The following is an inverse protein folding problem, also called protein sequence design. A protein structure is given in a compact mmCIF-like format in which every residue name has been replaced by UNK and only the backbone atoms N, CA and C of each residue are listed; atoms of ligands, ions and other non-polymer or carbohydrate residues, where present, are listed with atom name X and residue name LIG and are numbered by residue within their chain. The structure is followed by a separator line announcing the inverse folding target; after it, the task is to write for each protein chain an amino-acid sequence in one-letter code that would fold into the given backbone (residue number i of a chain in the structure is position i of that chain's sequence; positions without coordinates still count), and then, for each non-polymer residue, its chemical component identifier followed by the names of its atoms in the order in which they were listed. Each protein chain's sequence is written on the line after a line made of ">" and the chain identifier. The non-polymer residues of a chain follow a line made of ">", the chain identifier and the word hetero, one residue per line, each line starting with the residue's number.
data_IF_673508313436
#
_entry.id   IF_673508313436
#
_cell.length_a   1.000
_cell.length_b   1.000
_cell.length_c   1.000
_cell.angle_alpha   90.00
_cell.angle_beta   90.00
_cell.angle_gamma   90.00
#
_symmetry.space_group_name_H-M   'P 1'
#
loop_
_entity.id
_entity.type
_entity.pdbx_description
1 polymer ?
#
# COMPACT_ATOMS: atom_id res chain seq x y z
N UNK A 1 19.62 -4.74 -3.02
CA UNK A 1 20.99 -5.14 -1.49
C UNK A 1 19.76 -5.71 -0.87
N UNK A 2 20.40 -6.51 -0.38
CA UNK A 2 19.44 -7.87 0.65
C UNK A 2 20.15 -6.61 1.89
N UNK A 3 19.51 -6.13 2.67
CA UNK A 3 19.45 -5.17 4.03
C UNK A 3 19.17 -6.81 5.00
N UNK A 4 19.89 -7.16 5.68
CA UNK A 4 20.12 -8.13 6.66
C UNK A 4 19.53 -7.13 8.44
N UNK A 5 19.02 -7.96 8.69
CA UNK A 5 18.83 -7.67 10.45
C UNK A 5 19.71 -7.83 10.92
N UNK A 6 20.75 -7.28 11.57
CA UNK A 6 21.23 -7.85 12.66
C UNK A 6 20.88 -7.91 13.95
N UNK A 7 20.85 -9.03 14.82
CA UNK A 7 20.60 -8.76 16.25
C UNK A 7 21.91 -8.53 17.25
N UNK A 8 21.89 -7.54 17.79
CA UNK A 8 22.44 -6.99 19.18
C UNK A 8 22.00 -6.86 20.22
N UNK A 9 22.77 -7.20 21.30
CA UNK A 9 22.69 -7.29 22.66
C UNK A 9 22.53 -6.01 23.80
N UNK A 10 23.31 -4.90 23.12
CA UNK A 10 22.68 -4.33 23.51
C UNK A 10 22.88 -2.69 22.53
N UNK A 11 22.71 -1.79 22.79
CA UNK A 11 22.59 -0.12 21.88
C UNK A 11 24.15 0.02 21.58
N UNK A 12 25.24 -0.27 22.45
CA UNK A 12 26.51 0.06 22.57
C UNK A 12 27.00 -0.89 21.73
N UNK A 13 26.55 -1.97 21.24
CA UNK A 13 26.64 -2.91 20.17
C UNK A 13 26.59 -2.49 19.18
N UNK A 14 25.99 -1.87 18.83
CA UNK A 14 24.92 -1.41 17.60
C UNK A 14 25.80 -0.14 17.15
N UNK A 15 26.41 0.68 18.18
CA UNK A 15 26.88 1.85 18.00
C UNK A 15 28.72 1.20 17.75
N UNK A 16 29.25 0.65 18.00
CA UNK A 16 30.14 -0.44 18.07
C UNK A 16 30.13 -0.54 16.45
N UNK A 17 29.51 -1.53 16.30
CA UNK A 17 29.04 -1.95 14.72
C UNK A 17 28.78 -0.55 13.82
N UNK A 18 28.49 0.47 14.33
CA UNK A 18 28.94 1.43 12.62
C UNK A 18 29.71 1.72 13.05
N UNK A 19 30.45 2.49 13.91
CA UNK A 19 31.85 2.72 13.94
C UNK A 19 33.01 1.87 13.68
N UNK A 20 33.04 0.24 13.45
CA UNK A 20 33.42 -0.31 12.87
C UNK A 20 32.83 -0.48 11.54
N UNK A 21 32.48 -0.17 10.28
CA UNK A 21 31.44 -0.53 9.38
C UNK A 21 31.20 -1.54 9.36
N UNK A 22 30.68 -2.42 9.99
CA UNK A 22 29.64 -3.72 10.14
C UNK A 22 28.40 -3.26 9.46
N UNK A 23 27.85 -2.42 9.95
CA UNK A 23 27.05 -1.65 9.94
C UNK A 23 26.65 -0.46 9.25
N UNK A 24 25.95 -0.26 8.30
CA UNK A 24 26.19 0.75 7.25
C UNK A 24 24.66 1.41 7.52
N UNK A 25 24.83 2.82 7.36
CA UNK A 25 23.66 3.56 7.71
C UNK A 25 22.44 3.64 6.34
N UNK A 26 21.33 3.33 5.76
CA UNK A 26 20.31 3.39 6.95
C UNK A 26 20.57 1.91 7.64
N UNK A 27 20.05 1.39 8.64
CA UNK A 27 20.32 -0.07 9.71
C UNK A 27 18.70 -0.37 10.10
N UNK A 28 18.29 -1.73 10.14
CA UNK A 28 17.66 -2.12 11.13
C UNK A 28 18.43 -3.21 12.21
N UNK A 29 18.07 -3.09 13.70
CA UNK A 29 18.79 -3.81 14.45
C UNK A 29 17.81 -4.38 15.30
N UNK A 30 17.96 -5.39 15.76
CA UNK A 30 17.37 -5.48 16.81
C UNK A 30 18.00 -5.95 18.67
N UNK A 31 17.48 -5.03 19.49
CA UNK A 31 18.24 -5.44 20.57
C UNK A 31 17.61 -6.52 21.43
N UNK A 32 18.47 -7.62 21.98
CA UNK A 32 17.79 -8.70 22.52
C UNK A 32 17.35 -7.97 24.21
N UNK A 33 18.33 -7.37 24.46
CA UNK A 33 18.18 -6.80 26.36
C UNK A 33 16.74 -6.32 26.21
N UNK A 34 16.11 -5.43 25.77
CA UNK A 34 15.43 -4.65 25.98
C UNK A 34 13.97 -5.33 24.89
N UNK A 35 14.24 -6.91 24.24
CA UNK A 35 13.09 -6.82 22.90
C UNK A 35 12.47 -6.04 22.34
N UNK A 36 13.02 -5.20 21.83
CA UNK A 36 13.27 -4.16 20.55
C UNK A 36 14.06 -4.02 19.25
N UNK A 37 13.04 -3.92 18.52
CA UNK A 37 14.13 -2.85 17.28
C UNK A 37 14.51 -1.74 17.38
N UNK A 38 15.50 -1.23 17.34
CA UNK A 38 16.80 -0.04 17.19
C UNK A 38 16.83 0.35 15.40
N UNK A 39 16.14 1.09 15.32
CA UNK A 39 16.98 1.90 13.97
C UNK A 39 16.67 3.16 13.85
N UNK A 40 17.86 3.67 12.67
CA UNK A 40 17.82 5.15 12.63
C UNK A 40 16.27 5.87 11.88
N UNK A 41 15.49 5.59 12.87
CA UNK A 41 14.06 6.40 12.36
C UNK A 41 13.97 7.28 11.50
N UNK A 42 14.58 8.46 11.73
CA UNK A 42 14.60 9.39 10.21
C UNK A 42 15.02 8.75 8.98
N UNK A 43 15.95 7.54 8.93
CA UNK A 43 16.20 6.91 7.47
C UNK A 43 15.64 6.25 6.59
N UNK A 44 14.73 5.22 7.93
CA UNK A 44 14.50 3.58 8.05
C UNK A 44 12.79 4.25 7.23
N UNK A 45 12.44 5.29 8.05
CA UNK A 45 10.68 5.52 8.24
C UNK A 45 10.42 4.38 8.48
N UNK A 46 8.76 4.03 7.59
CA UNK A 46 7.47 3.26 8.28
C UNK A 46 8.28 2.10 7.70
N UNK A 47 8.54 1.56 7.16
CA UNK A 47 8.88 0.40 6.56
C UNK A 47 9.17 -0.67 7.72
N UNK A 48 9.54 -0.14 8.93
CA UNK A 48 9.62 -0.98 9.90
C UNK A 48 8.80 -1.03 11.04
N UNK A 49 7.51 0.02 10.73
CA UNK A 49 5.99 0.32 11.75
C UNK A 49 5.33 -0.35 11.18
N UNK A 50 4.22 -1.13 12.44
CA UNK A 50 2.76 -1.40 11.78
C UNK A 50 2.36 -0.68 10.99
N UNK A 51 1.07 -1.46 10.24
CA UNK A 51 0.48 -0.31 10.04
C UNK A 51 -0.34 0.44 10.61
N UNK A 52 -0.53 1.96 10.00
CA UNK A 52 -0.58 2.84 11.04
C UNK A 52 -1.84 4.09 10.87
N UNK A 53 -2.80 4.14 11.50
CA UNK A 53 -3.38 5.30 11.12
C UNK A 53 -3.53 6.10 12.37
N UNK A 54 -2.79 7.77 11.65
CA UNK A 54 -3.29 8.99 12.45
C UNK A 54 -4.53 9.24 12.68
N UNK A 55 -5.52 9.65 13.18
CA UNK A 55 -6.62 10.54 12.74
C UNK A 55 -6.69 12.00 13.03
N UNK A 56 -7.18 12.58 11.77
CA UNK A 56 -7.04 14.14 11.51
C UNK A 56 -8.75 14.70 11.57
N UNK A 57 -9.99 13.47 11.30
CA UNK A 57 -10.38 14.72 11.99
C UNK A 57 -11.47 13.23 12.96
N UNK A 58 -12.43 13.38 14.27
CA UNK A 58 -12.76 12.99 14.98
C UNK A 58 -14.03 12.18 14.07
N UNK A 59 -14.14 10.77 14.29
CA UNK A 59 -15.11 9.93 14.04
C UNK A 59 -14.87 8.42 14.38
N UNK A 60 -15.71 7.56 13.50
CA UNK A 60 -15.66 6.11 13.98
C UNK A 60 -14.66 5.42 12.62
N UNK A 61 -13.75 4.32 12.85
CA UNK A 61 -12.93 3.43 11.93
C UNK A 61 -13.85 2.02 12.27
N UNK A 62 -14.30 1.81 11.52
CA UNK A 62 -14.78 0.15 11.37
C UNK A 62 -14.06 -0.72 10.46
N UNK A 63 -14.21 -2.06 10.92
CA UNK A 63 -13.88 -3.07 9.91
C UNK A 63 -14.90 -3.56 9.43
N UNK A 64 -15.73 -3.44 8.06
CA UNK A 64 -15.97 -4.47 7.38
C UNK A 64 -15.52 -5.49 7.06
N UNK A 65 -17.01 -7.15 7.07
CA UNK A 65 -16.00 -7.99 6.38
C UNK A 65 -17.18 -8.39 5.64
N UNK A 66 -17.28 -8.59 4.50
CA UNK A 66 -19.01 -9.55 3.83
C UNK A 66 -19.09 -10.71 4.38
N UNK A 67 -18.46 -11.45 4.62
CA UNK A 67 -18.43 -12.68 4.98
C UNK A 67 -18.23 -13.32 6.80
N UNK A 68 -18.89 -14.28 7.24
CA UNK A 68 -19.12 -14.48 8.51
C UNK A 68 -17.65 -15.86 8.94
N UNK A 69 -17.76 -16.21 7.77
CA UNK A 69 -16.51 -17.64 8.10
C UNK A 69 -15.21 -16.95 7.72
N UNK A 70 -15.24 -15.60 7.42
CA UNK A 70 -13.69 -15.43 7.10
C UNK A 70 -12.62 -15.35 8.24
N UNK A 71 -12.07 -16.18 8.98
CA UNK A 71 -11.53 -16.27 10.02
C UNK A 71 -10.41 -15.39 9.86
N UNK A 72 -10.23 -14.19 9.80
CA UNK A 72 -9.45 -12.92 9.86
C UNK A 72 -8.37 -12.55 11.35
N UNK A 73 -7.17 -12.69 11.80
CA UNK A 73 -6.38 -12.80 12.88
C UNK A 73 -6.14 -10.96 12.45
N UNK A 74 -6.70 -9.80 13.17
CA UNK A 74 -6.48 -8.84 13.39
C UNK A 74 -6.28 -8.29 15.00
N UNK A 75 -5.29 -7.55 15.20
CA UNK A 75 -5.33 -6.93 16.41
C UNK A 75 -4.64 -5.53 16.17
N UNK A 76 -5.43 -4.73 17.14
CA UNK A 76 -5.32 -3.28 17.40
C UNK A 76 -4.58 -2.68 18.20
N UNK A 77 -3.92 -2.10 18.85
CA UNK A 77 -3.68 -0.59 19.42
C UNK A 77 -3.85 0.42 19.46
N UNK A 78 -4.51 1.48 20.38
CA UNK A 78 -4.49 2.41 20.41
C UNK A 78 -3.63 3.61 21.14
N UNK A 79 -2.98 3.78 20.53
CA UNK A 79 -1.61 5.10 21.35
C UNK A 79 -0.81 3.97 22.06
N UNK A 80 -0.54 4.16 23.55
CA UNK A 80 -0.16 3.45 24.33
C UNK A 80 -0.59 2.21 24.84
N UNK A 81 -1.61 1.63 24.40
CA UNK A 81 -2.75 1.05 25.11
C UNK A 81 -2.19 -0.91 24.67
N UNK A 82 -2.59 -1.61 25.38
CA UNK A 82 -2.51 -2.88 24.96
C UNK A 82 -3.31 -3.17 23.78
N UNK A 83 -2.51 -4.78 23.29
CA UNK A 83 -2.92 -4.71 21.91
C UNK A 83 -4.70 -5.80 22.09
N UNK A 84 -5.42 -5.36 21.12
CA UNK A 84 -7.03 -5.90 21.18
C UNK A 84 -7.39 -6.42 20.32
N UNK A 85 -7.53 -7.75 20.24
CA UNK A 85 -8.29 -8.55 19.18
C UNK A 85 -9.81 -8.07 18.45
N UNK A 86 -9.79 -7.73 17.30
CA UNK A 86 -10.71 -7.07 16.66
C UNK A 86 -11.85 -8.07 16.82
N UNK A 87 -12.93 -8.31 16.74
CA UNK A 87 -14.00 -8.89 16.85
C UNK A 87 -14.82 -8.85 15.56
N UNK A 88 -15.13 -9.80 14.73
CA UNK A 88 -15.55 -9.93 13.60
C UNK A 88 -17.07 -10.67 13.89
N UNK A 89 -18.42 -9.60 13.84
CA UNK A 89 -19.44 -10.42 14.04
C UNK A 89 -20.24 -9.74 12.17
N UNK A 90 -20.58 -10.72 11.46
CA UNK A 90 -21.88 -10.59 10.47
C UNK A 90 -21.22 -9.26 9.17
N UNK A 91 -22.17 -9.30 8.56
CA UNK A 91 -21.75 -9.12 7.31
C UNK A 91 -22.00 -7.16 7.89
N UNK A 92 -22.45 -6.50 8.95
CA UNK A 92 -22.27 -4.87 8.86
C UNK A 92 -21.20 -4.19 9.36
N UNK A 93 -20.00 -5.30 9.92
CA UNK A 93 -19.21 -4.91 9.81
C UNK A 93 -19.05 -4.50 11.79
N UNK A 94 -18.02 -4.37 12.31
CA UNK A 94 -17.82 -3.89 13.73
C UNK A 94 -17.26 -2.23 13.78
N UNK A 95 -17.75 -1.88 14.60
CA UNK A 95 -16.43 -0.19 14.60
C UNK A 95 -15.75 -0.68 15.34
N UNK A 96 -14.63 -0.48 15.06
CA UNK A 96 -13.27 -0.68 16.52
C UNK A 96 -13.10 0.67 17.16
N UNK A 97 -13.87 1.90 16.93
CA UNK A 97 -13.50 2.49 17.92
C UNK A 97 -14.53 4.34 17.52
N UNK A 98 -14.46 5.24 18.06
CA UNK A 98 -14.55 6.60 18.25
C UNK A 98 -13.42 7.10 18.53
N UNK A 99 -13.18 7.83 17.42
CA UNK A 99 -11.38 8.54 17.46
C UNK A 99 -11.30 9.81 17.52
N UNK A 100 -10.54 10.39 18.18
CA UNK A 100 -10.83 11.98 18.62
C UNK A 100 -9.17 12.43 17.32
N UNK A 101 -8.77 13.64 16.58
CA UNK A 101 -7.81 13.70 16.24
C UNK A 101 -6.53 13.57 17.07
N UNK A 102 -5.33 13.48 16.86
CA UNK A 102 -4.14 12.82 16.98
C UNK A 102 -3.99 11.62 17.32
N UNK A 103 -5.26 10.90 17.30
CA UNK A 103 -5.19 9.21 17.76
C UNK A 103 -4.62 8.77 17.14
N UNK A 104 -3.90 7.61 17.14
CA UNK A 104 -2.70 6.67 16.59
C UNK A 104 -3.14 5.48 16.76
N UNK A 105 -3.82 4.59 16.06
CA UNK A 105 -4.00 2.97 15.87
C UNK A 105 -3.20 2.40 14.77
N UNK A 106 -2.34 1.38 15.55
CA UNK A 106 -2.14 0.28 15.03
C UNK A 106 -2.31 -0.87 14.56
N UNK A 107 -2.32 -1.69 13.86
CA UNK A 107 -2.43 -3.06 13.62
C UNK A 107 -1.41 -4.40 12.62
N UNK A 108 -2.39 -5.21 13.58
CA UNK A 108 -1.19 -6.14 13.15
C UNK A 108 -2.44 -7.48 12.89
N UNK A 109 -1.98 -8.46 12.38
CA UNK A 109 -2.45 -9.83 12.24
C UNK A 109 -1.67 -10.73 12.04
N UNK A 110 -2.25 -12.38 12.05
CA UNK A 110 -1.39 -13.81 11.39
C UNK A 110 -2.46 -14.47 10.48
N UNK A 111 -2.18 -13.92 9.56
CA UNK A 111 -2.88 -14.43 8.32
C UNK A 111 -2.23 -15.03 6.79
N UNK A 112 -1.01 -15.67 7.38
CA UNK A 112 0.11 -16.10 6.44
C UNK A 112 -0.44 -17.33 5.86
N UNK A 113 -1.25 -17.90 6.07
CA UNK A 113 -1.44 -19.74 5.51
C UNK A 113 -3.08 -18.72 3.99
N UNK A 114 -3.79 -17.68 4.33
CA UNK A 114 -4.97 -17.88 3.59
C UNK A 114 -5.34 -16.52 2.82
N UNK A 115 -4.62 -15.53 2.38
CA UNK A 115 -4.56 -14.48 1.84
C UNK A 115 -5.47 -13.69 2.40
N UNK A 116 -4.97 -12.05 3.14
CA UNK A 116 -5.63 -12.01 4.11
C UNK A 116 -7.06 -11.34 3.64
N UNK A 117 -7.21 -10.96 2.19
CA UNK A 117 -8.62 -10.70 1.77
C UNK A 117 -9.51 -11.65 0.99
N UNK A 118 -8.83 -12.75 1.01
CA UNK A 118 -9.69 -13.27 -0.12
C UNK A 118 -11.49 -13.60 -0.43
N UNK A 119 -11.59 -12.51 -1.56
CA UNK A 119 -13.31 -13.03 -1.65
C UNK A 119 -13.32 -13.00 -2.99
N UNK A 120 -14.12 -14.49 -3.10
CA UNK A 120 -14.73 -14.60 -4.30
C UNK A 120 -15.83 -13.70 -5.14
N UNK A 121 -16.07 -12.73 -4.65
CA UNK A 121 -17.47 -11.90 -5.32
C UNK A 121 -16.57 -10.16 -4.97
N UNK A 122 -15.74 -10.26 -5.14
CA UNK A 122 -15.01 -8.58 -5.70
C UNK A 122 -15.46 -7.34 -4.12
N UNK A 123 -15.92 -7.86 -3.03
CA UNK A 123 -16.34 -7.09 -1.69
C UNK A 123 -15.30 -7.58 -0.81
N UNK A 124 -14.06 -6.86 -0.70
CA UNK A 124 -13.21 -7.03 0.02
C UNK A 124 -13.31 -6.74 1.62
N UNK A 125 -13.20 -6.98 2.49
CA UNK A 125 -13.24 -6.67 4.11
C UNK A 125 -12.23 -4.90 3.79
N UNK A 126 -12.78 -4.19 4.34
CA UNK A 126 -12.26 -2.84 4.10
C UNK A 126 -12.42 -1.93 5.72
N UNK A 127 -11.28 -1.32 5.91
CA UNK A 127 -11.28 0.22 6.80
C UNK A 127 -11.98 1.11 6.43
N UNK A 128 -13.46 1.43 6.97
CA UNK A 128 -14.02 2.43 6.20
C UNK A 128 -15.04 3.08 7.57
N UNK A 129 -15.53 3.97 7.73
CA UNK A 129 -16.22 5.35 9.08
C UNK A 129 -15.97 6.70 8.43
N UNK A 130 -16.60 7.29 9.82
CA UNK A 130 -16.42 8.93 9.49
C UNK A 130 -15.43 9.73 9.92
N UNK A 131 -14.37 9.08 10.39
CA UNK A 131 -13.15 9.65 10.77
C UNK A 131 -12.10 10.24 9.41
N UNK A 132 -11.21 11.02 9.40
CA UNK A 132 -10.40 11.30 8.09
C UNK A 132 -8.90 10.59 8.80
N UNK A 133 -8.05 10.45 7.98
CA UNK A 133 -7.10 9.50 8.93
C UNK A 133 -5.63 9.62 7.65
N UNK A 134 -4.81 9.21 8.65
CA UNK A 134 -3.29 9.53 7.23
C UNK A 134 -2.87 8.20 7.62
N UNK A 135 -2.29 7.35 6.52
CA UNK A 135 -2.11 6.34 6.67
C UNK A 135 -0.43 5.72 6.73
N UNK A 136 0.37 5.11 7.69
CA UNK A 136 1.50 5.14 7.51
C UNK A 136 2.07 3.30 8.23
N UNK A 137 2.94 3.24 7.96
CA UNK A 137 3.97 1.94 8.02
C UNK A 137 3.82 0.94 7.17
N UNK A 138 4.20 -0.40 7.67
CA UNK A 138 4.24 -1.74 6.37
C UNK A 138 3.20 -2.22 6.63
N UNK A 139 2.23 -2.67 5.33
CA UNK A 139 0.74 -3.35 5.17
C UNK A 139 0.91 -4.83 5.35
N UNK A 140 2.45 -5.34 5.42
CA UNK A 140 2.98 -6.64 5.76
C UNK A 140 2.66 -7.00 7.25
N UNK A 141 2.87 -6.17 8.71
CA UNK A 141 2.27 -6.65 9.22
C UNK A 141 0.70 -7.19 9.28
N UNK A 142 -0.31 -7.17 8.43
CA UNK A 142 -1.61 -7.50 8.78
C UNK A 142 -1.62 -8.96 8.48
N UNK A 143 -0.33 -9.66 7.59
CA UNK A 143 -0.18 -10.86 7.07
C UNK A 143 1.00 -11.65 8.18
N UNK A 144 2.13 -10.97 8.54
CA UNK A 144 3.08 -11.61 9.36
C UNK A 144 2.88 -11.17 10.55
N UNK A 145 2.34 -10.18 10.98
CA UNK A 145 2.09 -10.38 13.00
C UNK A 145 3.55 -9.84 13.17
N UNK A 146 4.06 -9.98 14.21
CA UNK A 146 5.13 -9.25 14.43
C UNK A 146 6.51 -9.94 13.76
N UNK A 147 6.85 -11.12 12.76
CA UNK A 147 7.48 -11.26 11.70
C UNK A 147 6.96 -10.44 10.38
N UNK A 148 6.90 -9.39 11.14
CA UNK A 148 6.28 -8.52 8.73
C UNK A 148 7.75 -8.07 8.59
N UNK A 149 8.80 -8.12 9.28
CA UNK A 149 10.01 -7.25 8.84
C UNK A 149 10.93 -8.00 7.46
N UNK A 150 11.26 -7.38 6.71
CA UNK A 150 11.46 -8.10 5.96
C UNK A 150 11.21 -9.10 4.68
N UNK A 151 9.73 -9.08 4.69
CA UNK A 151 8.71 -9.69 3.95
C UNK A 151 8.11 -8.98 3.14
N UNK A 152 8.92 -8.48 2.07
CA UNK A 152 8.56 -8.33 0.57
C UNK A 152 7.66 -9.15 -0.67
N UNK A 153 7.21 -10.27 -0.27
CA UNK A 153 6.20 -11.19 -0.74
C UNK A 153 4.85 -11.55 0.02
N UNK A 154 4.25 -11.80 -0.95
CA UNK A 154 2.77 -12.47 -0.63
C UNK A 154 2.56 -13.75 0.39
N UNK A 155 1.99 -14.83 1.13
CA UNK A 155 2.27 -15.88 1.08
C UNK A 155 1.57 -17.09 -0.27
N UNK A 156 2.25 -18.17 -0.15
CA UNK A 156 1.95 -19.21 -1.40
C UNK A 156 0.37 -19.43 -1.60
N UNK A 157 -0.15 -19.18 -2.76
CA UNK A 157 -1.58 -19.34 -3.40
C UNK A 157 -2.16 -17.93 -2.51
N UNK A 158 -1.92 -17.63 -2.22
CA UNK A 158 -2.55 -16.12 -1.49
C UNK A 158 -2.61 -15.36 -2.87
N UNK A 159 -4.31 -14.92 -3.45
CA UNK A 159 -4.44 -13.87 -4.19
C UNK A 159 -5.52 -12.97 -3.82
N UNK A 160 -5.70 -11.57 -4.26
CA UNK A 160 -6.52 -10.47 -3.30
C UNK A 160 -7.00 -10.38 -2.22
N UNK A 161 -5.45 -10.54 -1.75
CA UNK A 161 -5.08 -10.26 0.05
C UNK A 161 -5.59 -8.47 0.43
N UNK A 162 -5.25 -7.75 -0.43
CA UNK A 162 -6.15 -6.09 -0.02
C UNK A 162 -7.28 -5.83 -0.97
N UNK A 163 -7.57 -6.67 -1.60
CA UNK A 163 -8.68 -6.04 -2.87
C UNK A 163 -9.74 -5.18 -1.78
N UNK A 164 -9.63 -3.78 -2.00
CA UNK A 164 -10.51 -2.72 -1.58
C UNK A 164 -10.72 -2.72 -0.10
N UNK A 165 -9.46 -2.95 0.48
CA UNK A 165 -8.94 -2.66 1.89
C UNK A 165 -9.53 -0.98 2.75
N UNK A 166 -9.18 -0.03 1.68
CA UNK A 166 -9.53 1.16 1.77
C UNK A 166 -10.61 2.22 0.76
N UNK A 167 -11.89 1.04 0.18
CA UNK A 167 -12.32 1.67 -0.79
C UNK A 167 -13.62 2.23 -0.15
N UNK A 168 -13.52 3.91 -0.52
CA UNK A 168 -14.10 5.10 -0.12
C UNK A 168 -14.06 5.57 1.34
N UNK A 169 -13.20 4.65 1.83
CA UNK A 169 -12.43 5.51 3.10
C UNK A 169 -11.95 7.47 3.03
N UNK A 170 -11.88 8.02 4.11
CA UNK A 170 -11.28 9.27 4.15
C UNK A 170 -9.81 9.60 4.42
N UNK A 171 -9.26 8.47 3.50
CA UNK A 171 -7.76 9.18 3.35
C UNK A 171 -7.32 10.17 3.23
N UNK A 172 -6.79 11.09 3.92
CA UNK A 172 -6.44 12.14 3.78
C UNK A 172 -4.66 11.89 2.78
N UNK A 173 -3.57 11.01 3.39
CA UNK A 173 -2.49 10.92 3.03
C UNK A 173 -1.87 9.36 3.19
N UNK A 174 -1.07 9.38 2.10
CA UNK A 174 -0.43 7.65 2.47
C UNK A 174 1.01 8.00 2.41
N UNK A 175 1.58 9.30 2.90
CA UNK A 175 3.04 9.71 2.34
C UNK A 175 4.07 8.38 3.46
N UNK A 176 3.57 7.69 4.43
CA UNK A 176 3.89 7.08 5.24
C UNK A 176 3.50 5.45 4.83
N UNK A 177 3.04 5.19 4.24
CA UNK A 177 2.37 3.82 3.37
C UNK A 177 3.70 2.72 2.76
N UNK A 178 3.56 1.76 3.19
CA UNK A 178 4.60 0.60 2.41
C UNK A 178 3.91 -0.45 2.19
N UNK A 179 3.93 -0.66 1.08
CA UNK A 179 2.99 -1.54 0.28
C UNK A 179 5.04 -2.22 -0.40
N UNK A 180 5.54 -3.03 0.14
CA UNK A 180 6.86 -3.71 0.06
C UNK A 180 6.79 -4.71 -0.95
N UNK A 181 6.09 -5.54 -1.83
CA UNK A 181 5.95 -6.57 -2.39
C UNK A 181 6.40 -6.08 -4.20
N UNK A 182 7.40 -7.12 -4.17
CA UNK A 182 8.30 -7.07 -5.12
C UNK A 182 7.46 -7.87 -6.58
N UNK A 183 7.08 -9.00 -6.01
CA UNK A 183 6.44 -10.00 -6.55
C UNK A 183 5.08 -9.93 -6.19
N UNK A 184 3.81 -9.71 -7.14
CA UNK A 184 2.17 -9.74 -7.06
C UNK A 184 1.66 -10.69 -6.69
N UNK A 185 0.72 -11.25 -6.75
CA UNK A 185 0.02 -11.96 -6.74
C UNK A 185 -1.84 -11.72 -7.37
N UNK A 186 -2.68 -12.52 -8.33
CA UNK A 186 -3.59 -11.89 -8.50
C UNK A 186 -4.35 -10.81 -7.78
N UNK A 187 -5.08 -9.69 -8.26
CA UNK A 187 -5.79 -8.85 -7.71
C UNK A 187 -6.09 -8.70 -6.32
N UNK A 188 -4.09 -8.87 -6.08
CA UNK A 188 -3.49 -8.40 -4.36
C UNK A 188 -3.63 -7.41 -4.04
N UNK A 189 -4.15 -5.98 -4.97
CA UNK A 189 -4.57 -4.86 -4.67
C UNK A 189 -5.50 -4.16 -5.45
N UNK A 190 -6.65 -4.94 -5.63
CA UNK A 190 -7.85 -4.68 -6.83
C UNK A 190 -8.47 -3.70 -6.12
N UNK A 191 -8.85 -2.13 -6.50
CA UNK A 191 -9.37 -1.43 -5.87
C UNK A 191 -9.03 -0.76 -4.57
N UNK A 192 -8.04 -1.06 -4.33
CA UNK A 192 -7.20 -1.01 -3.20
C UNK A 192 -8.08 0.43 -2.51
N UNK A 193 -7.94 1.15 -3.02
CA UNK A 193 -7.85 2.89 -2.58
C UNK A 193 -8.94 4.09 -3.96
N UNK A 194 -10.00 2.52 -4.19
CA UNK A 194 -11.30 3.30 -4.72
C UNK A 194 -12.08 3.88 -4.10
N UNK A 195 -12.05 4.74 -4.58
CA UNK A 195 -12.85 6.03 -4.91
C UNK A 195 -12.72 6.68 -3.42
N UNK A 196 -11.37 6.96 -2.70
CA UNK A 196 -10.73 7.40 -1.54
C UNK A 196 -10.53 8.89 -2.03
N UNK A 197 -11.40 9.61 -2.26
CA UNK A 197 -11.89 11.33 -2.86
C UNK A 197 -11.30 12.29 -2.22
N UNK A 198 -10.65 12.10 -1.00
CA UNK A 198 -10.01 13.20 0.10
C UNK A 198 -8.08 13.16 -0.11
N UNK A 199 -7.90 11.42 -0.80
CA UNK A 199 -6.51 11.54 -0.92
C UNK A 199 -5.58 12.55 -2.22
N UNK A 200 -5.07 13.35 -1.38
CA UNK A 200 -3.84 14.19 -1.92
C UNK A 200 -2.66 14.03 -2.41
N UNK A 201 -2.03 13.15 -1.57
CA UNK A 201 -0.69 12.41 -2.15
C UNK A 201 -0.13 10.94 -1.36
N UNK A 202 0.24 10.52 -2.22
CA UNK A 202 1.17 9.22 -2.33
C UNK A 202 2.49 9.29 -2.34
N UNK A 203 3.18 8.26 -1.69
CA UNK A 203 4.56 7.85 -1.60
C UNK A 203 5.42 7.52 -3.43
N UNK A 204 6.11 8.43 -3.89
CA UNK A 204 6.34 7.88 -5.58
C UNK A 204 7.09 6.46 -5.50
N UNK A 205 7.25 5.95 -4.25
CA UNK A 205 8.00 4.40 -4.09
C UNK A 205 6.82 3.73 -3.49
N UNK A 206 5.80 3.84 -3.80
CA UNK A 206 4.56 3.16 -3.05
C UNK A 206 4.42 1.78 -3.89
N UNK A 207 4.70 1.63 -5.28
CA UNK A 207 4.36 0.23 -5.94
C UNK A 207 5.82 -0.37 -6.33
N UNK A 208 6.53 -0.46 -5.58
CA UNK A 208 7.98 -0.78 -6.14
C UNK A 208 8.06 -2.34 -7.06
N UNK A 209 6.77 -3.27 -7.39
CA UNK A 209 6.71 -4.18 -7.79
C UNK A 209 6.88 -4.15 -9.23
N UNK A 210 8.71 -5.17 -9.56
CA UNK A 210 8.98 -4.99 -11.50
C UNK A 210 8.32 -6.25 -11.88
N UNK A 211 7.49 -7.35 -11.07
CA UNK A 211 6.84 -8.85 -11.38
C UNK A 211 5.48 -8.46 -10.81
N UNK A 212 4.95 -8.08 -11.86
CA UNK A 212 2.96 -8.26 -12.07
C UNK A 212 2.45 -9.28 -11.85
N UNK A 213 1.35 -9.55 -11.75
CA UNK A 213 0.23 -10.34 -11.74
C UNK A 213 -1.49 -9.82 -12.29
N UNK A 214 -2.15 -10.74 -12.85
CA UNK A 214 -3.25 -10.60 -13.16
C UNK A 214 -4.14 -9.61 -12.56
N UNK A 215 -4.86 -8.46 -12.83
CA UNK A 215 -5.38 -7.43 -12.07
C UNK A 215 -4.94 -7.00 -11.00
N UNK A 216 -3.66 -7.22 -10.88
CA UNK A 216 -3.09 -6.72 -9.39
C UNK A 216 -3.38 -4.95 -8.44
N UNK A 217 -3.40 -3.95 -9.96
CA UNK A 217 -3.58 -2.93 -9.40
C UNK A 217 -4.88 -2.76 -10.07
N UNK A 218 -5.78 -3.32 -10.50
CA UNK A 218 -7.28 -3.22 -11.54
C UNK A 218 -7.58 -1.76 -10.57
N UNK A 219 -8.52 -0.67 -11.12
CA UNK A 219 -8.73 0.03 -10.18
C UNK A 219 -8.15 0.59 -8.95
N UNK A 220 -7.46 0.93 -8.81
CA UNK A 220 -6.45 0.63 -7.31
C UNK A 220 -6.80 2.05 -6.87
N UNK A 221 -6.71 3.26 -7.81
CA UNK A 221 -7.17 4.65 -7.50
C UNK A 221 -8.18 5.21 -8.13
N UNK A 222 -9.13 4.41 -9.17
CA UNK A 222 -10.21 4.71 -9.38
C UNK A 222 -10.70 5.30 -8.59
N UNK A 223 -11.48 7.25 -9.57
CA UNK A 223 -12.34 8.10 -8.39
C UNK A 223 -11.58 8.74 -7.07
N UNK A 224 -9.97 8.61 -6.87
CA UNK A 224 -9.30 9.31 -6.41
C UNK A 224 -9.04 10.87 -7.17
N UNK A 225 -10.30 11.73 -6.89
CA UNK A 225 -10.50 12.88 -7.63
C UNK A 225 -9.47 14.12 -6.99
N UNK A 226 -8.76 14.24 -5.89
CA UNK A 226 -7.81 15.07 -5.08
C UNK A 226 -6.64 14.90 -5.63
N UNK A 227 -6.18 13.28 -5.71
CA UNK A 227 -4.93 12.69 -6.50
C UNK A 227 -3.97 13.49 -7.35
N UNK A 228 -3.14 14.22 -7.14
CA UNK A 228 -2.22 14.78 -8.08
C UNK A 228 -0.95 14.19 -8.92
N UNK A 229 -0.66 13.10 -8.23
CA UNK A 229 0.70 12.76 -8.54
C UNK A 229 0.62 10.94 -8.45
N UNK A 230 0.55 10.25 -9.72
CA UNK A 230 0.85 8.89 -9.33
C UNK A 230 2.13 8.49 -9.05
N UNK A 231 1.80 7.08 -7.97
CA UNK A 231 3.51 6.93 -7.64
C UNK A 231 4.21 6.07 -8.97
N UNK A 232 5.54 6.19 -9.10
CA UNK A 232 5.89 5.52 -10.34
C UNK A 232 5.51 3.99 -10.66
N UNK A 233 5.43 3.50 -11.40
CA UNK A 233 5.34 2.36 -11.75
C UNK A 233 6.13 1.28 -12.81
N UNK A 234 7.37 1.08 -11.91
CA UNK A 234 8.61 0.48 -12.45
C UNK A 234 8.92 -0.96 -13.51
N UNK A 235 7.58 -1.22 -13.29
CA UNK A 235 6.95 -2.55 -14.10
C UNK A 235 7.81 -2.62 -15.74
N UNK A 236 8.48 -3.13 -16.22
CA UNK A 236 8.70 -2.80 -17.74
C UNK A 236 8.00 -4.02 -18.88
N UNK A 237 7.24 -4.85 -18.48
CA UNK A 237 6.20 -5.89 -18.90
C UNK A 237 5.08 -5.74 -18.39
N UNK A 238 3.91 -5.43 -18.86
CA UNK A 238 2.86 -5.61 -18.35
C UNK A 238 2.03 -6.51 -18.50
N UNK A 239 1.08 -7.26 -17.97
CA UNK A 239 0.20 -8.42 -17.43
C UNK A 239 -1.26 -8.11 -17.87
N UNK A 240 -2.20 -9.30 -18.01
CA UNK A 240 -3.16 -8.50 -18.22
C UNK A 240 -4.26 -8.05 -17.41
N UNK A 241 -4.75 -6.97 -17.43
CA UNK A 241 -5.51 -5.67 -16.92
C UNK A 241 -5.00 -5.60 -15.50
N UNK A 242 -3.56 -6.02 -15.66
CA UNK A 242 -2.47 -5.12 -14.24
C UNK A 242 -2.93 -3.61 -13.88
N UNK A 243 -3.18 -2.37 -14.64
CA UNK A 243 -3.61 -1.23 -14.55
C UNK A 243 -4.73 -0.68 -15.28
N UNK A 244 -5.72 -1.88 -15.36
CA UNK A 244 -7.25 -1.07 -16.12
C UNK A 244 -7.77 -0.31 -15.10
N UNK A 245 -8.42 0.38 -15.64
CA UNK A 245 -9.20 1.66 -15.10
C UNK A 245 -7.97 2.51 -13.62
N UNK A 246 -6.64 2.13 -13.46
CA UNK A 246 -6.02 2.28 -12.35
C UNK A 246 -6.33 3.38 -12.14
N UNK A 247 -6.38 4.72 -12.73
CA UNK A 247 -6.63 6.52 -12.38
C UNK A 247 -8.03 6.83 -13.59
N UNK A 248 -8.81 6.18 -13.41
CA UNK A 248 -10.13 6.36 -14.19
C UNK A 248 -10.42 7.55 -13.10
N UNK A 249 -10.94 8.67 -13.56
CA UNK A 249 -11.83 9.48 -12.41
C UNK A 249 -11.03 10.38 -11.75
N UNK A 250 -9.97 9.95 -11.73
CA UNK A 250 -8.79 11.19 -11.41
C UNK A 250 -8.46 12.45 -11.42
N UNK A 251 -9.41 13.09 -11.60
CA UNK A 251 -9.65 14.35 -12.18
C UNK A 251 -8.41 15.61 -11.58
N UNK A 252 -7.99 15.31 -10.97
CA UNK A 252 -7.03 16.81 -10.14
C UNK A 252 -5.37 16.00 -10.75
N UNK A 253 -5.26 14.43 -11.37
CA UNK A 253 -3.75 13.78 -11.38
C UNK A 253 -3.29 14.48 -12.97
N UNK A 254 -2.22 15.38 -12.31
CA UNK A 254 -1.36 15.58 -14.10
C UNK A 254 0.02 15.05 -13.65
N UNK A 255 0.74 14.49 -12.95
CA UNK A 255 2.00 13.30 -13.47
C UNK A 255 1.68 11.95 -13.41
N UNK A 256 2.36 11.51 -14.38
CA UNK A 256 2.70 10.06 -14.35
C UNK A 256 4.11 9.50 -14.90
N UNK A 257 4.60 8.75 -13.78
CA UNK A 257 6.13 7.75 -14.26
C UNK A 257 5.62 6.45 -14.62
N UNK A 258 5.78 6.15 -15.90
CA UNK A 258 5.85 4.64 -16.05
C UNK A 258 6.42 4.40 -17.11
N UNK A 259 7.03 2.86 -16.63
CA UNK A 259 8.40 2.47 -17.06
C UNK A 259 8.04 1.58 -18.21
N UNK A 260 7.03 0.94 -18.67
CA UNK A 260 6.44 -0.07 -19.09
C UNK A 260 6.93 0.26 -20.40
N UNK A 261 7.70 -0.64 -21.02
CA UNK A 261 8.30 -1.32 -22.11
C UNK A 261 7.61 -2.19 -23.34
N UNK A 262 6.89 -3.20 -22.82
CA UNK A 262 5.75 -3.96 -23.32
C UNK A 262 4.80 -3.96 -22.70
N UNK A 263 3.28 -2.98 -23.32
CA UNK A 263 1.80 -2.95 -22.82
C UNK A 263 0.98 -4.43 -24.04
N UNK A 264 1.57 -4.93 -24.49
CA UNK A 264 0.87 -6.24 -25.52
C UNK A 264 -0.29 -7.04 -24.54
N UNK A 265 -0.41 -7.03 -23.46
CA UNK A 265 -0.92 -7.68 -22.97
C UNK A 265 -2.44 -7.11 -22.67
N UNK A 266 -3.34 -8.43 -23.15
CA UNK A 266 -4.89 -7.81 -22.81
C UNK A 266 -5.60 -7.36 -22.14
N UNK A 267 -6.05 -5.73 -22.33
CA UNK A 267 -6.49 -4.51 -21.43
C UNK A 267 -5.42 -4.07 -20.55
N UNK A 268 -4.40 -4.31 -20.58
CA UNK A 268 -3.28 -3.85 -19.30
C UNK A 268 -3.16 -2.75 -19.04
N UNK A 269 -3.85 -1.55 -19.68
CA UNK A 269 -4.10 -0.23 -19.89
C UNK A 269 -5.34 0.18 -20.12
N UNK A 270 -6.26 -0.83 -20.34
CA UNK A 270 -7.50 -0.34 -20.42
C UNK A 270 -8.51 0.55 -19.90
N UNK A 271 -8.53 2.05 -20.37
CA UNK A 271 -9.72 3.37 -19.54
C UNK A 271 -8.32 3.47 -18.34
N UNK A 272 -6.77 3.27 -18.41
CA UNK A 272 -6.35 3.36 -16.81
C UNK A 272 -6.21 5.04 -16.60
N UNK A 273 -6.27 6.18 -17.78
CA UNK A 273 -6.13 7.64 -17.37
C UNK A 273 -7.64 8.36 -18.25
N UNK A 274 -8.50 7.50 -18.07
CA UNK A 274 -9.70 8.02 -18.25
C UNK A 274 -10.45 9.22 -17.54
N UNK A 275 -10.74 10.41 -17.65
CA UNK A 275 -10.85 11.69 -17.03
C UNK A 275 -9.72 12.07 -15.94
N UNK A 276 -8.45 11.75 -16.14
CA UNK A 276 -7.23 12.72 -15.48
C UNK A 276 -7.28 14.17 -16.11
N UNK A 277 -6.68 14.85 -15.35
CA UNK A 277 -6.46 16.72 -15.58
C UNK A 277 -5.90 16.63 -17.33
N UNK A 278 -6.52 17.77 -18.21
CA UNK A 278 -6.92 18.19 -19.58
C UNK A 278 -5.22 18.14 -19.61
N UNK A 279 -4.37 18.52 -18.75
CA UNK A 279 -3.00 18.91 -18.93
C UNK A 279 -1.82 18.20 -17.73
N UNK A 280 -1.00 17.69 -18.03
CA UNK A 280 0.08 17.17 -17.43
C UNK A 280 1.17 16.83 -17.58
N UNK A 281 2.15 15.74 -17.03
CA UNK A 281 3.58 15.20 -17.28
C UNK A 281 3.16 13.91 -17.48
N UNK A 282 3.87 13.03 -18.41
CA UNK A 282 3.65 11.59 -18.82
C UNK A 282 5.66 11.35 -18.99
N UNK A 283 6.04 10.76 -17.88
CA UNK A 283 7.11 10.03 -17.98
C UNK A 283 7.80 8.59 -18.44
N UNK A 284 7.82 8.02 -19.79
CA UNK A 284 8.10 6.86 -19.94
C UNK A 284 9.74 6.35 -19.80
N UNK A 285 9.74 5.16 -20.01
CA UNK A 285 10.88 4.54 -20.81
C UNK A 285 11.29 5.35 -21.95
N UNK A 286 12.48 5.88 -22.07
CA UNK A 286 13.13 6.24 -23.23
C UNK A 286 13.28 5.22 -24.43
N UNK A 287 13.15 3.53 -24.10
CA UNK A 287 13.08 2.79 -25.70
C UNK A 287 11.89 2.51 -25.84
N UNK A 288 10.74 3.12 -24.92
CA UNK A 288 9.65 3.02 -25.20
C UNK A 288 8.89 3.96 -26.18
N UNK A 289 8.84 3.48 -27.43
CA UNK A 289 8.12 4.83 -28.59
C UNK A 289 6.80 3.71 -29.06
N UNK A 290 6.13 2.70 -28.62
CA UNK A 290 4.78 2.48 -29.14
C UNK A 290 3.47 3.04 -28.22
N UNK A 291 3.77 3.91 -27.26
CA UNK A 291 2.75 4.27 -26.64
C UNK A 291 1.53 4.88 -27.25
N UNK A 292 0.54 4.78 -27.48
CA UNK A 292 -0.77 5.47 -28.51
C UNK A 292 -1.08 6.95 -27.45
N UNK A 293 -1.97 7.81 -27.52
CA UNK A 293 -2.75 8.65 -26.91
C UNK A 293 -4.10 8.06 -26.62
N UNK A 294 -4.78 8.70 -25.98
CA UNK A 294 -5.92 8.61 -25.28
C UNK A 294 -6.23 7.92 -24.17
N UNK A 295 -7.13 7.27 -23.35
CA UNK A 295 -7.62 7.01 -22.18
C UNK A 295 -7.11 5.51 -22.21
N UNK A 296 -6.86 5.02 -22.81
CA UNK A 296 -5.65 3.74 -22.62
C UNK A 296 -4.40 4.10 -22.91
N UNK A 297 -3.90 4.72 -23.41
CA UNK A 297 -2.42 5.36 -23.15
C UNK A 297 -1.71 6.83 -22.28
N UNK A 298 -1.13 7.24 -23.58
CA UNK A 298 -1.10 8.74 -22.25
C UNK A 298 -1.70 9.40 -22.64
N UNK A 299 -2.39 10.32 -21.77
CA UNK A 299 -3.35 10.78 -22.10
C UNK A 299 -3.17 12.05 -23.04
N UNK A 300 -4.19 12.94 -23.51
CA UNK A 300 -4.44 13.75 -24.78
C UNK A 300 -4.15 15.18 -23.90
N UNK A 301 -3.13 15.54 -24.75
CA UNK A 301 -3.05 17.04 -24.16
C UNK A 301 -1.48 17.36 -22.93
N UNK A 302 -0.87 15.95 -22.72
CA UNK A 302 0.11 16.09 -21.79
C UNK A 302 1.34 15.96 -22.21
N UNK A 303 2.25 16.57 -21.92
CA UNK A 303 4.07 16.34 -21.99
C UNK A 303 4.47 15.03 -22.13
N UNK A 304 5.39 14.99 -22.74
CA UNK A 304 5.90 13.75 -22.57
C UNK A 304 7.56 13.89 -22.61
N UNK A 305 7.68 13.11 -21.59
CA UNK A 305 9.00 13.32 -21.22
C UNK A 305 9.93 11.62 -21.58
N UNK A 306 11.03 11.78 -21.64
CA UNK A 306 12.19 10.41 -21.35
C UNK A 306 12.58 10.30 -20.00
N UNK A 307 12.54 8.86 -19.42
CA UNK A 307 12.99 9.00 -17.78
C UNK A 307 14.95 9.02 -18.34
#
# INVERSE_FOLDING_TARGET
>A
MERYINSFATENDIQTALENGELLKPYVAYIEDVDRIDWNSKELGPITRYLTFEIVSAGTINLFTPYDYLKIDIQYKVNNNDWQTAQFKGANGRTIGNFNPGDVIQFKGNNDSYGFFRNVTNVGNSFIGTASFKISGNIMSLIYGDNFLGKNYFPENSDRNFTGMFKGSKIADLTGLVLPATTLTDCCYYEMFYNCTSLTAVPSNLLPATTLAQDCYQNMFQGCTSLTTAPALPATTLVKSCYQNMFDGCTSLNYIKCLATDISATNCTKGWVSGVAKTGTFVKASSMTSWTTGVSGIPTGWTVQDA
#
